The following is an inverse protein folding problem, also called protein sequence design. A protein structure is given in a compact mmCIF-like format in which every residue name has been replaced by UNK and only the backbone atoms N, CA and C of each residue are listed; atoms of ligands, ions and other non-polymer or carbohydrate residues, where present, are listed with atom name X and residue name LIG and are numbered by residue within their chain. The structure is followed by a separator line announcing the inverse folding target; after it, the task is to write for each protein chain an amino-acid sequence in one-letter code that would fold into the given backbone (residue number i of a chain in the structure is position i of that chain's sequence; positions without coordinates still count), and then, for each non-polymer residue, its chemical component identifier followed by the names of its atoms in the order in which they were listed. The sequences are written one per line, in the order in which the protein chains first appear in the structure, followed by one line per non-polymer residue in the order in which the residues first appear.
data_IF_089272946333
#
_entry.id   IF_089272946333
#
_cell.length_a   1.000
_cell.length_b   1.000
_cell.length_c   1.000
_cell.angle_alpha   90.00
_cell.angle_beta   90.00
_cell.angle_gamma   90.00
#
_symmetry.space_group_name_H-M   'P 1'
#
loop_
_entity.id
_entity.type
_entity.pdbx_description
1 polymer ?
#
# COMPACT_ATOMS: atom_id res chain seq x y z
N UNK A 1 42.66 37.42 -23.63
CA UNK A 1 42.62 36.33 -25.13
C UNK A 1 40.42 36.54 -24.99
N UNK A 2 40.02 36.65 -26.00
CA UNK A 2 38.88 36.70 -25.93
C UNK A 2 38.12 35.61 -26.63
N UNK A 3 37.44 35.02 -25.40
CA UNK A 3 36.56 33.60 -25.96
C UNK A 3 35.67 33.49 -26.70
N UNK A 4 35.76 33.53 -27.96
CA UNK A 4 34.23 33.75 -28.63
C UNK A 4 33.88 32.23 -28.60
N UNK A 5 32.82 32.51 -27.84
CA UNK A 5 31.96 31.35 -28.29
C UNK A 5 30.80 30.89 -29.29
N UNK A 6 31.10 30.34 -29.91
CA UNK A 6 30.26 30.08 -31.43
C UNK A 6 28.80 29.51 -31.10
N UNK A 7 27.38 30.73 -32.06
CA UNK A 7 25.77 30.30 -31.07
C UNK A 7 25.82 28.92 -31.18
N UNK A 8 26.81 28.21 -31.95
CA UNK A 8 25.99 26.25 -32.09
C UNK A 8 26.70 25.63 -30.81
N UNK A 9 28.13 26.06 -30.81
CA UNK A 9 28.27 25.25 -29.15
C UNK A 9 27.62 26.04 -27.84
N UNK A 10 27.24 27.31 -28.19
CA UNK A 10 26.25 27.63 -26.64
C UNK A 10 25.06 27.03 -26.90
N UNK A 11 23.96 26.74 -27.64
CA UNK A 11 22.64 26.72 -27.69
C UNK A 11 23.45 25.02 -26.68
N UNK A 12 24.22 23.80 -27.39
CA UNK A 12 24.53 22.66 -27.48
C UNK A 12 24.71 22.56 -25.51
N UNK A 13 25.82 23.28 -25.10
CA UNK A 13 25.91 23.73 -23.81
C UNK A 13 24.63 23.81 -22.94
N UNK A 14 23.68 25.00 -23.66
CA UNK A 14 22.59 25.05 -22.84
C UNK A 14 21.53 23.79 -22.89
N UNK A 15 21.42 22.84 -23.46
CA UNK A 15 21.00 22.06 -23.62
C UNK A 15 21.69 21.00 -23.15
N UNK A 16 22.39 20.72 -22.45
CA UNK A 16 22.92 19.74 -21.56
C UNK A 16 23.15 20.16 -20.13
N UNK A 17 23.06 21.68 -20.19
CA UNK A 17 23.24 21.74 -18.96
C UNK A 17 21.80 21.70 -18.04
N UNK A 18 20.65 21.73 -19.25
CA UNK A 18 18.94 21.86 -18.62
C UNK A 18 18.62 20.15 -18.50
N UNK A 19 19.65 19.60 -19.01
CA UNK A 19 19.51 18.15 -19.26
C UNK A 19 19.78 17.40 -17.38
N UNK A 20 20.89 18.06 -17.54
CA UNK A 20 21.90 17.42 -16.04
C UNK A 20 20.96 18.19 -14.88
N UNK A 21 20.33 19.83 -15.09
CA UNK A 21 19.07 20.27 -13.89
C UNK A 21 18.41 19.43 -13.51
N UNK A 22 17.70 18.93 -15.06
CA UNK A 22 16.17 18.14 -15.02
C UNK A 22 16.41 16.98 -13.97
N UNK A 23 17.45 15.75 -14.59
CA UNK A 23 18.24 15.20 -14.13
C UNK A 23 18.37 14.79 -12.31
N UNK A 24 18.65 15.97 -11.90
CA UNK A 24 19.46 15.89 -10.85
C UNK A 24 18.30 16.37 -9.95
N UNK A 25 17.03 17.53 -10.19
CA UNK A 25 15.86 17.82 -10.13
C UNK A 25 15.06 16.52 -9.51
N UNK A 26 14.84 15.53 -10.51
CA UNK A 26 14.36 14.19 -10.60
C UNK A 26 14.68 13.38 -9.35
N UNK A 27 16.04 13.14 -9.18
CA UNK A 27 16.71 12.53 -8.58
C UNK A 27 16.48 13.29 -6.85
N UNK A 28 16.35 14.58 -7.01
CA UNK A 28 16.94 15.03 -5.65
C UNK A 28 15.23 15.03 -5.36
N UNK A 29 14.08 15.24 -6.22
CA UNK A 29 12.77 14.66 -5.65
C UNK A 29 12.48 13.76 -5.33
N UNK A 30 12.68 12.49 -5.56
CA UNK A 30 12.81 10.71 -5.39
C UNK A 30 13.34 11.09 -3.96
N UNK A 31 14.52 11.85 -4.09
CA UNK A 31 15.27 11.39 -2.80
C UNK A 31 14.22 12.41 -1.27
N UNK A 32 14.13 13.50 -1.81
CA UNK A 32 13.42 14.29 -0.97
C UNK A 32 12.16 14.36 -0.72
N UNK A 33 11.47 12.80 -1.47
CA UNK A 33 9.98 12.46 -0.80
C UNK A 33 10.53 11.14 -0.05
N UNK A 34 11.57 10.38 -0.50
CA UNK A 34 11.96 9.62 0.70
C UNK A 34 12.31 10.19 2.11
N UNK A 35 12.91 11.37 1.77
CA UNK A 35 13.45 12.00 3.01
C UNK A 35 11.96 12.61 3.76
N UNK A 36 11.10 12.89 3.08
CA UNK A 36 9.75 13.39 3.44
C UNK A 36 9.34 12.47 4.44
N UNK A 37 8.66 11.11 3.80
CA UNK A 37 8.38 10.13 3.94
C UNK A 37 8.56 9.68 5.64
N UNK A 38 10.01 9.89 5.87
CA UNK A 38 10.87 9.26 6.87
C UNK A 38 10.59 10.83 8.07
N UNK A 39 10.76 12.01 7.71
CA UNK A 39 10.69 13.18 8.45
C UNK A 39 9.39 13.46 8.56
N UNK A 40 8.58 13.36 7.90
CA UNK A 40 6.78 13.57 8.20
C UNK A 40 6.00 12.87 9.29
N UNK A 41 7.19 12.20 10.15
CA UNK A 41 6.43 11.27 11.27
C UNK A 41 5.42 10.45 10.82
N UNK A 42 5.69 9.72 9.17
CA UNK A 42 5.27 8.19 9.48
C UNK A 42 6.07 7.32 10.60
N UNK A 43 4.46 7.74 11.26
CA UNK A 43 4.56 6.66 12.44
C UNK A 43 4.92 5.42 12.07
N UNK A 44 5.80 4.86 11.68
CA UNK A 44 6.18 3.39 11.60
C UNK A 44 4.86 2.67 12.12
N UNK A 45 4.05 2.41 11.64
CA UNK A 45 2.96 1.25 11.89
C UNK A 45 3.85 0.24 12.62
N UNK A 46 4.16 0.45 14.12
CA UNK A 46 5.32 -0.17 14.89
C UNK A 46 5.17 -1.43 14.49
N UNK A 47 6.22 -1.93 13.67
CA UNK A 47 6.28 -2.68 13.37
C UNK A 47 7.57 -3.26 13.78
N UNK A 48 7.37 -2.64 15.06
CA UNK A 48 8.15 -3.64 16.21
C UNK A 48 8.41 -5.07 16.00
N UNK A 49 9.92 -5.73 15.78
CA UNK A 49 10.25 -6.98 15.47
C UNK A 49 9.13 -8.27 15.37
N UNK A 50 7.86 -8.11 16.32
CA UNK A 50 6.61 -9.14 16.01
C UNK A 50 5.97 -8.87 15.01
N UNK A 51 5.50 -10.12 14.23
CA UNK A 51 5.01 -10.24 13.09
C UNK A 51 3.43 -10.18 13.39
N UNK A 52 2.52 -9.57 13.02
CA UNK A 52 1.31 -8.93 13.22
C UNK A 52 0.60 -10.40 13.00
N UNK A 53 -0.25 -11.37 13.64
CA UNK A 53 -1.15 -12.39 13.04
C UNK A 53 -1.73 -12.51 11.84
N UNK A 54 -2.75 -11.42 12.12
CA UNK A 54 -3.48 -11.15 11.27
C UNK A 54 -4.15 -9.78 11.03
N UNK A 55 -3.87 -9.03 9.75
CA UNK A 55 -4.39 -7.78 8.86
C UNK A 55 -5.60 -7.63 8.35
N UNK A 56 -6.89 -6.87 8.66
CA UNK A 56 -7.88 -6.78 7.89
C UNK A 56 -7.25 -5.42 7.04
N UNK A 57 -7.67 -5.38 5.83
CA UNK A 57 -7.15 -4.11 4.88
C UNK A 57 -8.92 -3.52 4.16
N UNK A 58 -9.63 -2.51 4.66
CA UNK A 58 -10.26 -1.59 4.06
C UNK A 58 -9.94 -0.22 3.33
N UNK A 59 -10.49 -0.34 1.71
CA UNK A 59 -10.26 0.66 1.27
C UNK A 59 -11.37 1.59 1.18
N UNK A 60 -12.62 1.02 1.66
CA UNK A 60 -13.25 2.20 1.97
C UNK A 60 -14.34 2.14 2.81
N UNK A 61 -15.15 2.59 3.42
CA UNK A 61 -16.03 2.45 4.88
C UNK A 61 -17.02 1.40 4.41
N UNK A 62 -17.87 1.13 3.49
CA UNK A 62 -18.65 0.70 2.80
C UNK A 62 -18.67 -1.02 2.89
N UNK A 63 -17.01 -1.09 3.21
CA UNK A 63 -16.60 -2.64 3.12
C UNK A 63 -17.14 -3.14 4.52
N UNK A 64 -17.15 -2.60 5.99
CA UNK A 64 -17.59 -2.46 6.99
C UNK A 64 -18.21 -3.26 7.00
N UNK A 65 -19.03 -3.37 6.49
CA UNK A 65 -20.54 -4.12 6.46
C UNK A 65 -20.47 -6.03 5.90
N UNK A 66 -19.37 -6.02 5.52
CA UNK A 66 -18.17 -7.15 4.76
C UNK A 66 -17.37 -7.97 5.62
N UNK A 67 -17.15 -7.06 6.66
CA UNK A 67 -15.70 -7.30 7.61
C UNK A 67 -16.69 -8.12 9.19
N UNK A 68 -17.34 -6.58 9.49
CA UNK A 68 -18.30 -6.65 10.50
C UNK A 68 -18.27 -8.35 11.20
N UNK A 69 -19.03 -9.02 10.32
CA UNK A 69 -19.20 -10.25 10.62
C UNK A 69 -17.72 -11.43 11.07
N UNK A 70 -17.43 -11.17 10.06
CA UNK A 70 -16.04 -11.63 10.53
C UNK A 70 -15.64 -11.35 11.47
N UNK A 71 -14.97 -9.90 11.82
CA UNK A 71 -14.35 -9.59 12.72
C UNK A 71 -15.43 -10.26 14.52
N UNK A 72 -16.60 -10.40 14.35
CA UNK A 72 -17.37 -10.89 15.36
C UNK A 72 -16.51 -12.26 15.71
N UNK A 73 -16.45 -13.05 14.86
CA UNK A 73 -16.30 -14.58 14.56
C UNK A 73 -14.80 -14.40 15.16
N UNK A 74 -13.94 -13.85 14.69
CA UNK A 74 -12.50 -13.51 15.02
C UNK A 74 -12.38 -13.11 16.79
N UNK A 75 -13.45 -12.19 16.85
CA UNK A 75 -13.91 -11.35 18.57
C UNK A 75 -13.65 -12.95 18.99
N UNK A 76 -14.63 -13.14 18.95
CA UNK A 76 -15.21 -14.43 19.57
C UNK A 76 -13.72 -15.78 19.90
N UNK A 77 -13.22 -15.64 19.14
CA UNK A 77 -12.31 -17.00 19.07
C UNK A 77 -11.17 -16.29 19.85
N UNK A 78 -11.15 -15.03 20.03
CA UNK A 78 -9.63 -14.13 21.00
C UNK A 78 -8.70 -14.25 20.10
N UNK A 79 -8.71 -13.50 18.91
CA UNK A 79 -8.05 -13.58 17.78
C UNK A 79 -7.19 -12.00 17.64
N UNK A 80 -6.35 -11.61 18.39
CA UNK A 80 -6.10 -10.55 18.13
C UNK A 80 -5.93 -9.66 16.81
N UNK A 81 -6.37 -9.00 16.11
CA UNK A 81 -7.00 -8.26 14.23
C UNK A 81 -6.18 -7.27 14.60
N UNK A 82 -5.92 -6.36 13.99
CA UNK A 82 -5.39 -5.49 13.41
C UNK A 82 -6.55 -5.14 11.99
N UNK A 83 -7.11 -4.10 12.46
CA UNK A 83 -8.02 -3.42 11.12
C UNK A 83 -7.74 -2.20 10.95
N UNK A 84 -7.27 -2.27 8.96
CA UNK A 84 -6.93 -0.83 8.97
C UNK A 84 -8.00 -0.68 8.14
N UNK A 85 -7.60 0.92 8.41
CA UNK A 85 -9.22 1.52 7.04
C UNK A 85 -8.13 2.59 6.31
N UNK A 86 -8.19 3.40 5.05
CA UNK A 86 -8.23 4.09 4.15
C UNK A 86 -9.02 5.16 4.46
N UNK A 87 -10.33 5.17 4.97
CA UNK A 87 -11.53 5.50 5.02
C UNK A 87 -11.56 6.42 6.67
N UNK A 88 -11.29 7.73 7.05
CA UNK A 88 -11.34 8.83 8.21
C UNK A 88 -13.08 8.42 9.07
N UNK A 89 -13.93 8.40 8.42
CA UNK A 89 -14.89 8.24 8.89
C UNK A 89 -15.73 6.54 8.65
N UNK A 90 -14.57 5.42 9.10
CA UNK A 90 -14.70 4.08 8.97
C UNK A 90 -15.34 3.85 10.42
N UNK A 91 -16.99 3.08 10.31
CA UNK A 91 -17.72 2.74 11.67
C UNK A 91 -16.67 1.47 12.45
N UNK A 92 -16.09 0.77 11.93
CA UNK A 92 -14.74 -0.02 12.40
C UNK A 92 -13.92 0.92 13.47
N UNK A 93 -13.38 1.88 13.03
CA UNK A 93 -13.17 2.80 14.34
C UNK A 93 -13.81 2.64 15.36
N UNK A 94 -14.91 3.17 15.59
CA UNK A 94 -15.82 3.01 17.01
C UNK A 94 -16.62 1.71 17.22
N UNK A 95 -15.98 0.49 16.74
CA UNK A 95 -16.45 -1.13 17.00
C UNK A 95 -15.97 -1.39 18.69
N UNK A 96 -16.95 -1.89 18.66
CA UNK A 96 -16.98 -2.33 20.35
C UNK A 96 -16.22 -3.81 20.52
N UNK A 97 -15.11 -4.31 19.95
CA UNK A 97 -14.56 -5.96 19.72
C UNK A 97 -13.48 -5.80 20.44
N UNK A 98 -13.26 -6.47 21.44
CA UNK A 98 -12.10 -6.16 22.42
C UNK A 98 -10.61 -6.47 22.04
N UNK A 99 -10.44 -7.26 20.94
CA UNK A 99 -9.82 -8.00 20.04
C UNK A 99 -9.24 -7.76 18.72
N UNK A 100 -10.34 -6.66 18.19
CA UNK A 100 -10.19 -6.02 16.95
C UNK A 100 -9.72 -4.95 16.91
N UNK A 101 -8.22 -4.21 17.02
CA UNK A 101 -7.67 -2.76 17.18
C UNK A 101 -7.54 -1.98 15.52
N UNK A 102 -8.85 -1.29 15.40
CA UNK A 102 -8.89 -0.76 14.21
C UNK A 102 -7.94 0.81 14.16
N UNK A 103 -7.40 0.93 13.11
CA UNK A 103 -6.79 2.01 12.97
C UNK A 103 -6.82 3.07 11.50
N UNK A 104 -6.62 3.69 11.48
CA UNK A 104 -6.98 4.85 9.98
C UNK A 104 -5.52 4.89 9.59
N UNK A 105 -4.91 4.73 8.43
CA UNK A 105 -3.19 4.29 8.04
C UNK A 105 -3.42 5.18 7.11
N UNK A 106 -4.10 6.45 6.91
CA UNK A 106 -4.35 7.37 5.80
C UNK A 106 -4.91 6.88 4.36
N UNK A 107 -5.48 8.26 3.37
CA UNK A 107 -6.23 8.18 1.95
C UNK A 107 -5.22 7.25 1.17
N UNK A 108 -5.47 7.18 0.10
CA UNK A 108 -5.01 6.48 -1.14
C UNK A 108 -3.51 6.02 -1.27
N UNK A 109 -2.90 6.69 -2.17
CA UNK A 109 -1.60 6.12 -1.82
C UNK A 109 -0.93 6.07 -0.61
N UNK A 110 -1.06 7.47 0.62
CA UNK A 110 -0.07 6.61 1.32
C UNK A 110 -0.51 5.81 1.93
N UNK A 111 -2.03 4.88 2.13
CA UNK A 111 -2.40 3.78 2.64
C UNK A 111 -1.67 2.65 1.90
N UNK A 112 -1.66 2.35 0.43
CA UNK A 112 -0.76 1.96 -0.36
C UNK A 112 0.67 1.91 0.57
N UNK A 113 1.26 3.29 0.45
CA UNK A 113 2.58 3.06 0.92
C UNK A 113 3.11 2.15 2.14
N UNK A 114 2.24 2.23 3.10
CA UNK A 114 2.22 1.63 4.63
C UNK A 114 1.84 0.56 4.45
N UNK A 115 0.83 -0.17 3.39
CA UNK A 115 0.75 -1.77 3.48
C UNK A 115 1.91 -2.59 2.50
N UNK A 116 2.62 -1.66 1.73
CA UNK A 116 3.75 -2.04 1.00
C UNK A 116 4.82 -2.60 1.99
N UNK A 117 5.39 -1.71 3.06
CA UNK A 117 5.86 -2.25 4.24
C UNK A 117 5.19 -3.29 5.05
N UNK A 118 4.55 -3.62 5.28
CA UNK A 118 3.52 -4.36 6.37
C UNK A 118 3.82 -5.47 6.62
N UNK A 119 4.55 -5.83 8.09
CA UNK A 119 4.60 -7.50 8.34
C UNK A 119 3.76 -7.99 9.02
N UNK A 120 3.03 -8.61 8.18
CA UNK A 120 1.73 -10.02 9.04
C UNK A 120 2.36 -11.25 8.79
N UNK A 121 1.60 -11.99 9.21
CA UNK A 121 1.29 -13.68 8.75
C UNK A 121 -0.09 -13.82 8.05
N UNK A 122 -1.04 -13.18 7.96
CA UNK A 122 -2.47 -12.77 6.93
C UNK A 122 -2.47 -11.45 6.74
N UNK A 123 -3.02 -11.23 5.32
CA UNK A 123 -3.70 -9.95 5.21
C UNK A 123 -4.47 -10.46 4.96
N UNK A 124 -5.65 -9.89 4.87
CA UNK A 124 -7.66 -10.10 4.45
C UNK A 124 -8.33 -8.70 3.31
N UNK A 125 -8.55 -8.59 2.70
CA UNK A 125 -9.00 -7.29 1.75
C UNK A 125 -10.12 -7.54 1.54
N UNK A 126 -10.81 -6.79 0.60
CA UNK A 126 -11.74 -6.75 -0.81
C UNK A 126 -11.46 -6.38 -1.79
N UNK A 127 -9.95 -5.28 -1.55
CA UNK A 127 -9.75 -4.77 -2.86
C UNK A 127 -8.89 -5.12 -3.80
N UNK A 128 -9.38 -5.32 -4.82
CA UNK A 128 -9.10 -6.15 -6.06
C UNK A 128 -7.74 -5.65 -6.94
N UNK A 129 -6.69 -6.14 -7.42
CA UNK A 129 -5.48 -5.22 -7.79
C UNK A 129 -4.35 -5.63 -7.37
N UNK A 130 -3.92 -6.37 -6.41
CA UNK A 130 -2.91 -6.48 -5.81
C UNK A 130 -1.78 -6.64 -6.76
N UNK A 131 -0.52 -6.23 -6.56
CA UNK A 131 0.57 -5.88 -7.42
C UNK A 131 0.21 -5.22 -8.90
N UNK A 132 -0.89 -5.10 -9.03
CA UNK A 132 -1.46 -4.49 -10.20
C UNK A 132 -1.38 -3.00 -10.70
N UNK A 133 -2.10 -2.16 -9.58
CA UNK A 133 -1.56 -0.82 -9.06
C UNK A 133 -0.62 -0.42 -8.20
N UNK A 134 -0.88 0.74 -7.17
CA UNK A 134 0.15 0.96 -6.48
C UNK A 134 0.57 0.32 -5.34
N UNK A 135 -0.71 -0.79 -4.87
CA UNK A 135 -0.60 -1.73 -3.88
C UNK A 135 0.20 -2.80 -4.18
N UNK A 136 1.59 -2.96 -3.99
CA UNK A 136 2.85 -3.86 -3.64
C UNK A 136 2.21 -5.05 -2.36
N UNK A 137 2.38 -5.95 -3.54
CA UNK A 137 2.85 -7.17 -1.94
C UNK A 137 4.11 -6.99 -0.92
N UNK A 138 3.68 -6.80 0.34
CA UNK A 138 5.10 -6.56 1.17
C UNK A 138 5.84 -8.22 1.01
N UNK A 139 6.71 -7.99 1.05
CA UNK A 139 7.89 -9.32 1.08
C UNK A 139 7.80 -9.77 2.56
N UNK A 140 7.41 -9.50 3.76
CA UNK A 140 7.77 -9.55 4.89
C UNK A 140 5.69 -10.13 5.13
N UNK A 141 4.51 -10.50 4.51
CA UNK A 141 3.73 -11.17 4.52
C UNK A 141 3.81 -12.38 3.34
N UNK A 142 2.95 -13.42 4.56
CA UNK A 142 2.97 -14.62 4.22
C UNK A 142 1.61 -14.72 3.42
N UNK A 143 0.71 -14.65 3.62
CA UNK A 143 -0.51 -14.76 3.14
C UNK A 143 -1.70 -13.32 2.53
N UNK A 144 -2.05 -13.47 1.64
CA UNK A 144 -2.78 -12.42 0.84
C UNK A 144 -4.57 -13.30 0.93
N UNK A 145 -5.19 -12.88 1.59
CA UNK A 145 -6.68 -13.60 1.05
C UNK A 145 -7.38 -12.62 0.66
N UNK A 146 -8.20 -12.62 -0.33
CA UNK A 146 -8.97 -11.95 -1.29
C UNK A 146 -10.59 -12.07 -0.80
N UNK A 147 -11.30 -11.53 0.09
CA UNK A 147 -12.84 -11.57 0.54
C UNK A 147 -13.47 -10.96 -0.54
N UNK A 148 -14.31 -11.71 -1.69
CA UNK A 148 -15.23 -10.85 -2.79
C UNK A 148 -16.13 -10.01 -1.60
N UNK A 149 -16.64 -8.92 -2.00
CA UNK A 149 -17.69 -8.27 -1.48
C UNK A 149 -19.09 -8.24 -2.35
N UNK A 150 -19.25 -8.67 -3.47
CA UNK A 150 -19.77 -8.79 -4.38
C UNK A 150 -19.91 -10.45 -5.40
N UNK A 151 -21.34 -10.39 -5.98
CA UNK A 151 -21.68 -11.76 -6.09
C UNK A 151 -21.46 -11.79 -7.63
N UNK A 152 -20.82 -10.98 -8.26
CA UNK A 152 -20.56 -10.67 -9.08
C UNK A 152 -19.56 -11.87 -9.76
N UNK A 153 -19.46 -12.96 -10.91
CA UNK A 153 -19.28 -13.59 -11.17
C UNK A 153 -17.53 -14.15 -11.33
N UNK A 154 -17.80 -14.50 -10.49
CA UNK A 154 -16.18 -14.74 -9.21
C UNK A 154 -15.26 -16.05 -9.83
N UNK A 155 -16.21 -16.77 -10.78
CA UNK A 155 -15.83 -17.89 -11.78
C UNK A 155 -14.67 -17.41 -12.52
N UNK A 156 -14.82 -16.24 -13.48
CA UNK A 156 -14.03 -15.66 -14.30
C UNK A 156 -12.52 -15.10 -13.54
N UNK A 157 -12.74 -14.89 -12.43
CA UNK A 157 -11.37 -13.83 -11.19
C UNK A 157 -10.83 -14.85 -10.92
N UNK A 158 -10.78 -15.74 -10.75
CA UNK A 158 -10.41 -17.35 -9.42
C UNK A 158 -9.77 -17.66 -10.75
N UNK A 159 -10.60 -18.33 -11.95
CA UNK A 159 -9.81 -18.91 -12.83
C UNK A 159 -8.39 -18.15 -13.11
N UNK A 160 -8.66 -16.78 -13.85
CA UNK A 160 -7.70 -16.14 -14.14
C UNK A 160 -6.32 -15.90 -13.49
N UNK A 161 -6.40 -16.17 -11.72
CA UNK A 161 -5.40 -16.31 -10.79
C UNK A 161 -5.04 -17.66 -10.28
N UNK A 162 -5.62 -18.71 -10.30
CA UNK A 162 -4.89 -20.13 -10.71
C UNK A 162 -4.23 -20.87 -11.46
N UNK A 163 -4.69 -20.13 -12.76
CA UNK A 163 -3.97 -20.42 -14.22
C UNK A 163 -2.38 -20.13 -13.82
N UNK A 164 -2.04 -18.89 -13.49
CA UNK A 164 -0.54 -18.33 -13.29
C UNK A 164 -0.06 -18.79 -12.17
N UNK A 165 -0.22 -19.73 -11.50
CA UNK A 165 0.57 -20.20 -10.38
C UNK A 165 0.57 -21.59 -11.19
N UNK A 166 0.38 -22.62 -11.88
CA UNK A 166 0.62 -23.47 -12.44
C UNK A 166 1.51 -23.80 -13.39
N UNK A 167 1.68 -22.58 -14.54
CA UNK A 167 2.51 -22.69 -15.24
C UNK A 167 4.49 -22.44 -15.16
N UNK A 168 4.54 -22.42 -13.41
CA UNK A 168 6.05 -22.06 -13.03
C UNK A 168 6.19 -23.09 -12.48
N UNK A 169 5.82 -24.43 -12.92
CA UNK A 169 6.59 -25.89 -12.36
C UNK A 169 7.03 -26.27 -13.40
#
# INVERSE_FOLDING_TARGET
MRFYIDPGTGSMLFAILIGIIGAVTYMLKSWFLKLRFVLSGGKKVDTGAKKIPLVIFSDDKRYWSVFRPVCRELDKKGIDTVYMTASPDDPALENDFPHIHAQFIEEGNKAFAKLNFLNASVVLATTPGLDVYQWKRSKQVDYYVHLPHAASDISGCLLYTSDAADDLT
#
